data_IF_478474269597
#
_entry.id   IF_478474269597
#
_cell.length_a   1.000
_cell.length_b   1.000
_cell.length_c   1.000
_cell.angle_alpha   90.00
_cell.angle_beta   90.00
_cell.angle_gamma   90.00
#
_symmetry.space_group_name_H-M   'P 1'
#
loop_
_entity.id
_entity.type
_entity.pdbx_description
1 polymer ?
#
# COMPACT_ATOMS: atom_id res chain seq x y z
N UNK A 1 -32.32 62.10 -13.64
CA UNK A 1 -30.90 61.55 -12.56
C UNK A 1 -31.33 60.19 -11.96
N UNK A 2 -32.51 59.90 -11.17
CA UNK A 2 -32.65 59.04 -10.47
C UNK A 2 -32.65 57.45 -11.18
N UNK A 3 -33.21 57.75 -12.67
CA UNK A 3 -34.08 56.19 -13.57
C UNK A 3 -32.06 56.12 -13.86
N UNK A 4 -31.50 56.54 -14.47
CA UNK A 4 -29.98 56.84 -14.94
C UNK A 4 -29.25 55.72 -13.96
N UNK A 5 -29.00 56.33 -12.76
CA UNK A 5 -28.06 55.22 -11.61
C UNK A 5 -28.81 54.54 -11.20
N UNK A 6 -30.16 53.84 -11.34
CA UNK A 6 -30.64 52.69 -10.77
C UNK A 6 -30.18 51.27 -11.62
N UNK A 7 -30.10 52.00 -13.59
CA UNK A 7 -29.75 51.46 -14.73
C UNK A 7 -28.13 50.92 -14.25
N UNK A 8 -27.82 52.12 -14.00
CA UNK A 8 -25.88 51.71 -14.03
C UNK A 8 -25.76 50.50 -12.89
N UNK A 9 -26.87 50.83 -12.03
CA UNK A 9 -26.70 49.54 -10.71
C UNK A 9 -27.16 48.19 -11.27
N UNK A 10 -27.56 48.10 -11.95
CA UNK A 10 -27.89 46.72 -12.46
C UNK A 10 -27.57 46.13 -13.28
N UNK A 11 -26.81 47.30 -14.38
CA UNK A 11 -25.77 46.54 -15.42
C UNK A 11 -24.65 46.13 -14.60
N UNK A 12 -24.24 46.92 -13.26
CA UNK A 12 -23.01 46.90 -12.71
C UNK A 12 -22.69 45.18 -12.18
N UNK A 13 -24.61 44.96 -11.30
CA UNK A 13 -24.73 43.71 -10.28
C UNK A 13 -24.44 42.35 -11.29
N UNK A 14 -24.96 42.42 -12.99
CA UNK A 14 -25.14 41.42 -14.02
C UNK A 14 -23.73 41.18 -14.04
N UNK A 15 -22.87 41.98 -14.58
CA UNK A 15 -21.29 41.68 -14.83
C UNK A 15 -20.40 40.53 -13.48
N UNK A 16 -21.04 40.68 -12.51
CA UNK A 16 -20.25 40.26 -11.56
C UNK A 16 -20.65 38.26 -11.75
N UNK A 17 -22.18 38.17 -12.08
CA UNK A 17 -22.01 36.53 -11.82
C UNK A 17 -21.15 36.14 -12.85
N UNK A 18 -20.71 36.13 -13.85
CA UNK A 18 -19.94 35.27 -14.68
C UNK A 18 -18.18 34.90 -14.74
N UNK A 19 -18.02 35.35 -13.57
CA UNK A 19 -16.47 35.40 -12.76
C UNK A 19 -16.59 33.22 -12.45
N UNK A 20 -17.24 32.91 -12.39
CA UNK A 20 -17.20 31.18 -12.20
C UNK A 20 -17.01 30.05 -12.92
N UNK A 21 -16.30 29.86 -14.12
CA UNK A 21 -15.76 29.27 -14.66
C UNK A 21 -14.77 28.85 -14.54
N UNK A 22 -14.81 27.19 -14.26
CA UNK A 22 -13.35 26.98 -13.92
C UNK A 22 -12.82 26.53 -12.35
N UNK A 23 -13.71 25.60 -11.35
CA UNK A 23 -13.34 25.44 -10.30
C UNK A 23 -12.77 24.11 -10.13
N UNK A 24 -13.00 23.64 -11.15
CA UNK A 24 -12.25 21.78 -11.67
C UNK A 24 -10.74 22.36 -12.11
N UNK A 25 -9.59 22.74 -11.46
CA UNK A 25 -8.44 22.49 -11.58
C UNK A 25 -7.46 21.64 -11.42
N UNK A 26 -7.58 20.63 -12.67
CA UNK A 26 -6.65 19.79 -12.38
C UNK A 26 -5.22 20.06 -11.62
N UNK A 27 -4.66 19.41 -10.67
CA UNK A 27 -3.38 19.99 -10.13
C UNK A 27 -2.28 19.56 -11.06
N UNK A 28 -1.37 20.60 -10.74
CA UNK A 28 -0.43 20.66 -12.15
C UNK A 28 0.27 19.10 -12.10
N UNK A 29 0.88 18.73 -11.14
CA UNK A 29 1.14 17.90 -10.47
C UNK A 29 0.53 16.53 -10.04
N UNK A 30 -0.64 16.43 -10.39
CA UNK A 30 -0.96 14.98 -10.08
C UNK A 30 -2.40 14.76 -10.71
N UNK A 31 -2.18 13.43 -11.71
CA UNK A 31 -3.13 12.40 -12.55
C UNK A 31 -4.31 12.39 -11.53
N UNK A 32 -5.66 13.05 -12.26
CA UNK A 32 -6.41 12.54 -11.81
C UNK A 32 -6.74 10.68 -11.95
N UNK A 33 -7.78 10.55 -10.89
CA UNK A 33 -7.77 8.93 -11.12
C UNK A 33 -7.90 8.37 -12.18
N UNK A 34 -8.99 9.36 -13.02
CA UNK A 34 -9.21 8.75 -14.05
C UNK A 34 -8.74 8.76 -14.80
N UNK A 35 -7.34 9.64 -15.44
CA UNK A 35 -6.46 9.23 -15.93
C UNK A 35 -5.27 8.72 -15.64
N UNK A 36 -5.02 8.45 -14.49
CA UNK A 36 -4.28 7.49 -13.81
C UNK A 36 -4.15 6.10 -14.17
N UNK A 37 -5.03 5.51 -14.44
CA UNK A 37 -5.37 3.88 -14.88
C UNK A 37 -6.07 4.11 -16.58
N UNK A 38 -5.52 4.98 -17.23
CA UNK A 38 -5.90 4.94 -18.98
C UNK A 38 -5.07 3.79 -20.17
N UNK A 39 -3.83 3.82 -19.35
CA UNK A 39 -2.97 3.11 -20.38
C UNK A 39 -1.74 2.49 -19.06
N UNK A 40 -1.07 1.34 -20.18
CA UNK A 40 0.18 0.37 -19.29
C UNK A 40 1.13 1.76 -18.79
N UNK A 41 1.40 2.64 -19.36
CA UNK A 41 2.78 3.50 -18.71
C UNK A 41 2.15 4.12 -17.86
N UNK A 42 0.74 4.88 -17.32
CA UNK A 42 0.50 5.08 -16.34
C UNK A 42 0.57 3.91 -15.25
N UNK A 43 0.24 2.70 -15.78
CA UNK A 43 0.67 1.65 -14.63
C UNK A 43 2.05 1.61 -14.28
N UNK A 44 2.37 1.68 -14.99
CA UNK A 44 3.85 1.61 -14.85
C UNK A 44 4.46 2.50 -13.56
N UNK A 45 4.00 3.71 -13.44
CA UNK A 45 3.93 4.92 -12.48
C UNK A 45 3.37 4.54 -11.36
N UNK A 46 2.48 3.05 -11.36
CA UNK A 46 1.81 2.91 -9.82
C UNK A 46 2.37 2.30 -9.65
N UNK A 47 2.91 1.34 -10.16
CA UNK A 47 4.17 0.06 -9.80
C UNK A 47 5.17 0.60 -9.33
N UNK A 48 6.12 1.87 -9.91
CA UNK A 48 7.08 2.56 -9.27
C UNK A 48 6.83 2.67 -7.83
N UNK A 49 5.72 3.82 -7.76
CA UNK A 49 4.85 4.24 -6.21
C UNK A 49 5.11 2.70 -5.40
N UNK A 50 4.88 1.60 -5.75
CA UNK A 50 5.16 0.61 -4.59
C UNK A 50 5.96 0.65 -3.95
N UNK A 51 7.56 0.59 -5.20
CA UNK A 51 8.67 0.58 -4.58
C UNK A 51 9.31 1.68 -3.58
N UNK A 52 8.71 2.83 -4.15
CA UNK A 52 9.05 3.93 -3.28
C UNK A 52 8.54 3.90 -1.97
N UNK A 53 7.47 3.46 -1.95
CA UNK A 53 6.30 3.32 -0.37
C UNK A 53 7.02 2.22 0.35
N UNK A 54 7.68 1.26 -0.43
CA UNK A 54 8.51 0.06 0.35
C UNK A 54 9.70 0.55 1.02
N UNK A 55 10.42 1.75 0.27
CA UNK A 55 11.90 2.36 0.91
C UNK A 55 11.60 2.97 1.81
N UNK A 56 10.05 4.01 1.59
CA UNK A 56 9.82 5.20 2.37
C UNK A 56 8.93 4.81 4.01
N UNK A 57 9.13 3.60 3.99
CA UNK A 57 8.11 3.19 5.17
C UNK A 57 8.07 1.79 5.77
N UNK A 58 8.38 1.03 4.98
CA UNK A 58 7.73 -0.79 5.45
C UNK A 58 9.59 -1.09 5.66
N UNK A 59 10.25 -0.63 5.10
CA UNK A 59 12.03 -0.93 4.83
C UNK A 59 12.72 -0.43 5.96
N UNK A 60 12.37 0.08 6.89
CA UNK A 60 12.76 1.34 7.75
C UNK A 60 12.57 0.41 9.05
N UNK A 61 11.13 0.84 9.38
CA UNK A 61 10.66 0.23 10.54
C UNK A 61 10.39 -1.44 10.70
N UNK A 62 9.97 -2.00 9.45
CA UNK A 62 9.80 -3.30 9.55
C UNK A 62 11.38 -3.80 9.48
N UNK A 63 12.28 -3.60 9.45
CA UNK A 63 13.87 -4.59 9.73
C UNK A 63 14.31 -3.76 10.74
N UNK A 64 14.56 -2.16 11.29
CA UNK A 64 15.45 -1.91 12.29
C UNK A 64 14.82 -2.17 13.17
N UNK A 65 12.91 -2.32 13.64
CA UNK A 65 12.67 -2.40 15.12
C UNK A 65 12.73 -3.87 15.89
N UNK A 66 12.82 -4.98 14.82
CA UNK A 66 13.18 -6.29 15.07
C UNK A 66 14.78 -6.70 15.73
N UNK A 67 15.54 -5.55 15.30
CA UNK A 67 16.75 -5.65 15.18
C UNK A 67 17.29 -4.50 16.38
N UNK A 68 16.42 -3.81 17.13
CA UNK A 68 16.32 -3.10 18.39
C UNK A 68 15.98 -3.80 19.50
N UNK A 69 15.10 -4.67 18.90
CA UNK A 69 14.52 -5.50 19.96
C UNK A 69 15.14 -6.88 20.38
N UNK A 70 16.27 -7.27 19.53
CA UNK A 70 17.19 -7.87 19.31
C UNK A 70 18.16 -7.52 20.04
N UNK A 71 19.65 -8.65 20.53
CA UNK A 71 20.62 -7.83 20.62
C UNK A 71 21.80 -7.09 19.21
N UNK A 72 21.10 -7.11 18.03
CA UNK A 72 21.37 -7.03 16.59
C UNK A 72 21.87 -5.30 16.87
N UNK A 73 21.18 -4.37 17.70
CA UNK A 73 21.33 -2.93 17.35
C UNK A 73 20.93 -2.55 18.74
N UNK A 74 21.44 -1.39 19.29
CA UNK A 74 21.28 -0.81 19.91
C UNK A 74 20.94 0.89 19.79
N UNK A 75 19.92 1.35 20.83
CA UNK A 75 19.42 2.93 20.41
C UNK A 75 20.13 3.63 21.67
N UNK A 76 21.22 4.60 20.78
CA UNK A 76 22.29 5.31 21.83
C UNK A 76 21.79 6.71 22.02
N UNK A 77 22.11 7.43 22.95
CA UNK A 77 21.85 8.79 23.80
C UNK A 77 22.65 9.51 22.75
N UNK A 78 24.10 9.27 22.29
CA UNK A 78 24.70 9.85 21.38
C UNK A 78 24.17 10.63 20.16
N UNK A 79 23.25 9.64 19.55
CA UNK A 79 22.32 9.91 18.57
C UNK A 79 20.91 9.84 18.54
N UNK A 80 20.74 10.75 19.54
CA UNK A 80 19.47 11.36 19.90
C UNK A 80 18.10 10.24 20.16
N UNK A 81 18.27 8.95 20.84
CA UNK A 81 18.00 8.05 21.54
C UNK A 81 17.28 7.58 20.41
N UNK A 82 16.94 7.41 19.00
CA UNK A 82 16.01 7.06 18.15
C UNK A 82 15.92 5.61 18.71
N UNK A 83 14.74 5.01 18.19
CA UNK A 83 13.80 3.77 18.59
C UNK A 83 14.57 3.47 20.03
N UNK A 84 14.74 4.15 21.31
CA UNK A 84 14.60 3.83 22.26
C UNK A 84 14.29 3.07 22.89
N UNK A 85 12.95 3.95 23.16
CA UNK A 85 11.45 3.01 23.20
C UNK A 85 11.02 1.64 23.10
N UNK A 86 11.79 1.73 21.67
CA UNK A 86 11.57 -0.19 21.21
C UNK A 86 12.42 -0.95 21.55
N UNK A 87 14.23 -0.19 21.85
CA UNK A 87 14.81 -1.49 22.47
C UNK A 87 14.96 -1.45 23.88
N UNK A 88 13.84 -0.89 24.41
CA UNK A 88 13.82 -0.78 25.99
C UNK A 88 12.48 -1.50 26.37
N UNK A 89 11.91 -2.06 25.34
CA UNK A 89 10.49 -2.59 25.27
C UNK A 89 9.57 -2.12 26.15
N UNK A 90 9.67 -0.61 26.13
CA UNK A 90 8.76 -0.02 26.65
C UNK A 90 7.81 0.60 25.72
N UNK A 91 6.79 -0.48 24.74
CA UNK A 91 6.09 -0.15 23.67
C UNK A 91 4.52 0.02 24.81
N UNK A 92 3.84 1.16 24.50
CA UNK A 92 2.54 1.18 24.76
C UNK A 92 1.65 1.26 23.56
N UNK A 93 0.39 1.15 24.18
CA UNK A 93 -0.58 1.48 22.92
C UNK A 93 -0.40 2.61 22.04
N UNK A 94 0.15 3.51 22.54
CA UNK A 94 0.02 5.15 21.74
C UNK A 94 1.45 5.46 21.23
N UNK A 95 2.22 4.70 21.19
CA UNK A 95 3.54 4.71 20.60
C UNK A 95 3.75 5.23 19.12
N UNK A 96 3.96 6.37 19.08
CA UNK A 96 4.28 6.63 17.56
C UNK A 96 4.79 5.79 16.08
N UNK A 97 5.89 5.06 16.59
CA UNK A 97 6.59 4.23 15.90
C UNK A 97 5.81 3.46 15.45
N UNK A 98 5.15 2.23 16.23
CA UNK A 98 4.17 1.55 15.99
C UNK A 98 3.07 1.92 15.56
N UNK A 99 2.58 2.57 15.50
CA UNK A 99 1.19 3.05 15.12
C UNK A 99 1.97 3.51 13.16
N UNK A 100 2.88 4.51 13.43
CA UNK A 100 3.43 4.33 12.18
C UNK A 100 3.51 3.03 10.91
N UNK A 101 4.35 1.68 11.33
CA UNK A 101 4.32 1.03 10.59
C UNK A 101 3.18 0.52 10.33
N UNK A 102 2.06 0.35 11.33
CA UNK A 102 0.61 0.17 10.67
C UNK A 102 0.11 1.08 9.96
N UNK A 103 -0.13 1.99 9.82
CA UNK A 103 -0.41 3.48 8.99
C UNK A 103 -0.12 3.03 7.68
N UNK A 104 1.48 3.01 7.73
CA UNK A 104 1.95 3.40 6.21
C UNK A 104 1.86 2.12 5.39
N UNK A 105 1.75 0.64 6.66
CA UNK A 105 1.49 -0.16 5.63
C UNK A 105 0.08 -0.59 5.13
N UNK A 106 -0.81 -0.32 5.48
CA UNK A 106 -2.08 0.40 5.07
C UNK A 106 -2.34 1.06 3.85
N UNK A 107 -1.55 2.04 4.30
CA UNK A 107 -1.09 3.01 2.95
C UNK A 107 -1.06 2.39 1.54
N UNK A 108 0.37 1.42 1.63
CA UNK A 108 0.74 0.77 1.17
C UNK A 108 -0.62 -0.43 0.40
N UNK A 109 -0.99 -0.96 1.25
CA UNK A 109 -2.40 -1.58 0.86
C UNK A 109 -3.21 -1.49 0.36
N UNK A 110 -3.76 0.05 0.41
CA UNK A 110 -4.80 0.82 -0.51
C UNK A 110 -3.97 0.80 -1.97
N UNK A 111 -3.10 1.54 -2.11
CA UNK A 111 -2.36 2.22 -3.32
C UNK A 111 -2.82 0.86 -4.38
N UNK A 112 -1.90 -0.46 -3.87
CA UNK A 112 -1.94 -1.89 -4.53
C UNK A 112 -3.29 -2.31 -4.45
N UNK A 113 -4.04 -2.48 -3.61
CA UNK A 113 -5.64 -2.60 -3.98
C UNK A 113 -6.15 -1.96 -5.21
N UNK A 114 -6.14 -0.48 -5.24
CA UNK A 114 -6.29 -0.05 -6.33
C UNK A 114 -5.75 -0.75 -7.49
N UNK A 115 -4.52 -0.76 -7.60
CA UNK A 115 -3.98 -1.63 -8.92
C UNK A 115 -4.27 -2.55 -9.31
N UNK A 116 -4.55 -3.57 -8.42
CA UNK A 116 -5.60 -4.78 -8.57
C UNK A 116 -6.64 -4.74 -9.32
N UNK A 117 -7.63 -4.07 -8.61
CA UNK A 117 -8.81 -3.51 -9.14
C UNK A 117 -8.81 -3.05 -10.40
N UNK A 118 -7.95 -2.04 -11.08
CA UNK A 118 -7.72 -1.33 -11.86
C UNK A 118 -6.66 -1.80 -13.37
N UNK A 119 -6.01 -2.24 -12.87
CA UNK A 119 -5.02 -3.00 -13.92
C UNK A 119 -5.39 -3.44 -15.03
N UNK A 120 -6.16 -4.60 -14.46
CA UNK A 120 -7.13 -5.59 -15.67
C UNK A 120 -8.20 -5.00 -16.52
N UNK A 121 -8.73 -3.90 -16.05
CA UNK A 121 -9.41 -3.15 -17.27
C UNK A 121 -8.60 -2.33 -18.24
N UNK A 122 -7.45 -2.29 -18.04
CA UNK A 122 -6.60 -0.99 -18.85
C UNK A 122 -6.30 -1.70 -19.75
N UNK A 123 -6.92 -1.49 -21.51
CA UNK A 123 -6.61 -1.11 -22.15
C UNK A 123 -4.98 -1.37 -22.94
N UNK A 124 -4.66 -2.58 -24.03
CA UNK A 124 -3.58 -3.19 -24.51
C UNK A 124 -3.64 -2.70 -25.81
N UNK A 125 -2.64 -2.42 -26.53
CA UNK A 125 -2.57 -2.35 -28.15
C UNK A 125 -1.39 -3.85 -28.47
N UNK A 126 -0.61 -4.30 -27.93
CA UNK A 126 -0.03 -5.61 -27.88
C UNK A 126 -0.18 -6.67 -26.93
N UNK A 127 0.35 -7.71 -27.25
CA UNK A 127 0.89 -8.77 -26.47
C UNK A 127 1.90 -8.33 -25.76
N UNK A 128 2.66 -7.53 -26.00
CA UNK A 128 3.72 -6.74 -24.59
C UNK A 128 3.20 -6.33 -23.90
N UNK A 129 2.56 -5.23 -23.98
CA UNK A 129 1.91 -4.30 -23.17
C UNK A 129 1.08 -5.28 -22.18
N UNK A 130 0.57 -6.24 -22.09
CA UNK A 130 -0.35 -7.25 -21.93
C UNK A 130 0.25 -7.88 -20.79
N UNK A 131 1.41 -8.46 -21.22
CA UNK A 131 2.62 -8.85 -20.40
C UNK A 131 2.88 -7.62 -19.04
N UNK A 132 3.16 -6.84 -19.56
CA UNK A 132 3.86 -5.75 -19.07
C UNK A 132 3.21 -5.63 -17.70
N UNK A 133 1.61 -5.11 -18.31
CA UNK A 133 0.66 -4.98 -17.44
C UNK A 133 0.27 -6.46 -16.07
N UNK A 134 0.04 -7.20 -16.61
CA UNK A 134 0.14 -8.34 -16.12
C UNK A 134 1.84 -8.68 -15.16
N UNK A 135 2.38 -8.25 -15.59
CA UNK A 135 3.76 -8.45 -14.82
C UNK A 135 3.41 -7.20 -13.58
N UNK A 136 2.52 -5.66 -13.62
CA UNK A 136 2.66 -5.39 -12.81
C UNK A 136 1.72 -5.74 -11.57
N UNK A 137 0.15 -6.26 -12.15
CA UNK A 137 -0.37 -6.65 -11.53
C UNK A 137 -0.22 -8.41 -10.44
N UNK A 138 1.25 -8.60 -11.14
CA UNK A 138 1.43 -9.81 -10.39
C UNK A 138 2.29 -9.29 -9.14
N UNK A 139 3.15 -8.22 -9.77
CA UNK A 139 4.04 -7.27 -8.15
C UNK A 139 2.88 -6.96 -7.55
N UNK A 140 1.89 -6.55 -7.54
CA UNK A 140 0.97 -5.62 -6.88
C UNK A 140 0.47 -6.92 -5.94
N UNK A 141 0.03 -7.57 -5.94
CA UNK A 141 0.10 -9.16 -5.38
C UNK A 141 0.78 -9.52 -4.34
N UNK A 142 2.31 -9.38 -4.86
CA UNK A 142 3.49 -9.75 -4.18
C UNK A 142 3.28 -8.66 -3.15
N UNK A 143 2.75 -7.35 -3.41
CA UNK A 143 3.23 -6.55 -2.50
C UNK A 143 2.15 -6.39 -1.48
N UNK A 144 1.18 -7.04 -1.94
CA UNK A 144 -0.99 -7.08 -0.69
C UNK A 144 0.40 -8.33 0.32
N UNK A 145 0.79 -9.40 -0.43
CA UNK A 145 0.85 -10.91 0.72
C UNK A 145 2.29 -10.60 1.53
N UNK A 146 3.35 -9.17 0.94
CA UNK A 146 4.62 -8.66 1.90
C UNK A 146 3.65 -8.01 2.86
N UNK A 147 2.64 -7.12 2.72
CA UNK A 147 2.47 -6.01 3.48
C UNK A 147 1.58 -6.90 4.77
N UNK A 148 0.95 -8.08 4.18
CA UNK A 148 0.23 -8.35 5.34
C UNK A 148 0.77 -9.75 6.14
N UNK A 149 1.70 -10.39 5.73
CA UNK A 149 2.86 -10.75 6.24
C UNK A 149 3.30 -10.26 7.13
N UNK A 150 4.10 -8.95 7.04
CA UNK A 150 4.63 -8.11 7.80
C UNK A 150 3.33 -7.79 8.98
N UNK A 151 2.57 -6.87 8.85
CA UNK A 151 1.52 -7.05 9.83
C UNK A 151 0.90 -7.89 10.75
N UNK A 152 1.22 -9.44 10.08
CA UNK A 152 0.81 -10.19 10.84
C UNK A 152 2.29 -10.97 11.88
N UNK A 153 3.04 -10.96 11.18
CA UNK A 153 4.28 -11.04 11.95
C UNK A 153 4.50 -9.80 13.18
N UNK A 154 4.15 -8.84 13.10
CA UNK A 154 4.26 -7.57 14.21
C UNK A 154 3.15 -7.23 14.96
N UNK A 155 1.97 -8.01 14.72
CA UNK A 155 0.95 -7.35 15.51
C UNK A 155 -0.13 -8.82 15.85
N UNK A 156 0.05 -10.10 15.28
CA UNK A 156 -0.32 -10.66 15.89
C UNK A 156 0.19 -11.86 16.84
N UNK A 157 -0.55 -12.70 17.17
CA UNK A 157 0.52 -14.26 18.49
C UNK A 157 0.88 -14.79 17.14
N UNK A 158 2.19 -15.79 16.97
CA UNK A 158 2.88 -16.92 16.42
C UNK A 158 1.58 -17.79 15.77
N UNK A 159 1.71 -17.82 14.38
CA UNK A 159 0.89 -19.10 13.56
C UNK A 159 0.87 -20.26 14.10
N UNK A 160 0.13 -21.07 14.17
CA UNK A 160 0.33 -22.23 13.91
C UNK A 160 -0.86 -22.94 13.41
N UNK A 161 -0.88 -23.38 12.49
CA UNK A 161 -1.94 -23.95 11.12
C UNK A 161 -2.54 -25.42 11.43
N UNK A 162 -1.81 -25.97 13.14
CA UNK A 162 -2.85 -26.74 13.48
C UNK A 162 -3.03 -26.40 14.62
N UNK A 163 -2.25 -25.60 15.35
CA UNK A 163 -2.96 -24.68 16.91
C UNK A 163 -4.26 -24.34 16.67
N UNK A 164 -4.67 -24.27 18.24
CA UNK A 164 -6.34 -23.75 18.89
C UNK A 164 -6.37 -22.77 18.44
N UNK A 165 -5.51 -21.44 18.04
CA UNK A 165 -5.71 -20.11 18.16
C UNK A 165 -5.64 -19.59 16.27
N UNK A 166 -6.14 -20.30 15.65
CA UNK A 166 -5.51 -20.29 14.01
C UNK A 166 -7.59 -19.88 13.53
N UNK A 167 -8.40 -20.32 14.52
CA UNK A 167 -9.57 -19.80 14.06
C UNK A 167 -10.37 -18.93 15.01
N UNK A 168 -9.32 -18.38 15.99
CA UNK A 168 -9.54 -17.52 16.99
C UNK A 168 -9.97 -15.86 16.27
N UNK A 169 -10.94 -15.79 16.83
CA UNK A 169 -11.93 -13.99 16.02
C UNK A 169 -10.44 -13.06 16.66
N UNK A 170 -10.71 -12.06 15.61
CA UNK A 170 -9.96 -10.51 15.93
C UNK A 170 -8.54 -11.54 16.68
N UNK A 171 -7.14 -12.54 16.04
CA UNK A 171 -6.19 -12.72 16.20
C UNK A 171 -5.17 -12.04 15.08
N UNK A 172 -5.96 -12.23 13.87
CA UNK A 172 -5.41 -11.84 12.67
C UNK A 172 -5.02 -10.23 12.49
N UNK A 173 -5.39 -9.33 11.18
CA UNK A 173 -5.40 -8.43 11.13
C UNK A 173 -6.36 -8.14 10.59
N UNK A 174 -6.92 -7.03 10.15
CA UNK A 174 -7.72 -6.27 8.91
C UNK A 174 -7.08 -6.72 7.88
N UNK A 175 -8.46 -7.69 7.03
CA UNK A 175 -8.22 -7.37 5.26
C UNK A 175 -8.90 -7.01 4.65
N UNK A 176 -8.20 -5.84 4.23
CA UNK A 176 -8.86 -5.02 3.25
C UNK A 176 -8.12 -5.15 2.06
N UNK A 177 -8.77 -5.91 1.01
CA UNK A 177 -8.76 -6.81 -0.04
C UNK A 177 -9.32 -5.65 -1.33
N UNK A 178 -9.76 -4.11 -1.14
CA UNK A 178 -10.37 -3.29 -1.90
C UNK A 178 -10.42 -1.96 -1.71
N UNK A 179 -10.02 -0.96 -2.65
CA UNK A 179 -9.93 0.31 -1.86
C UNK A 179 -11.10 1.08 -1.29
N UNK A 180 -11.33 0.84 -0.24
CA UNK A 180 -12.85 1.38 0.62
C UNK A 180 -12.15 2.78 1.97
N UNK A 181 -12.40 3.92 1.40
CA UNK A 181 -11.49 4.83 2.60
C UNK A 181 -12.51 4.95 3.88
N UNK A 182 -13.77 4.40 3.66
CA UNK A 182 -14.66 4.15 4.83
C UNK A 182 -15.31 3.24 5.80
N UNK A 183 -14.21 1.95 4.99
CA UNK A 183 -13.81 0.19 5.40
C UNK A 183 -13.56 0.67 6.96
N UNK A 184 -14.46 0.06 7.71
CA UNK A 184 -13.91 -0.06 9.04
C UNK A 184 -14.14 -1.74 9.24
N UNK A 185 -13.25 -2.46 9.03
CA UNK A 185 -13.08 -3.97 9.41
C UNK A 185 -12.49 -4.46 10.55
N UNK A 186 -13.10 -5.45 10.77
CA UNK A 186 -12.59 -6.31 11.98
C UNK A 186 -11.58 -6.68 12.02
N UNK A 187 -10.65 -7.65 12.88
CA UNK A 187 -9.55 -8.49 12.42
C UNK A 187 -9.67 -9.85 12.15
N UNK A 188 -9.11 -10.21 11.00
CA UNK A 188 -9.57 -11.22 10.60
C UNK A 188 -9.19 -12.73 11.31
N UNK A 189 -9.39 -13.79 11.59
CA UNK A 189 -8.18 -15.02 11.78
C UNK A 189 -6.91 -14.96 11.29
N UNK A 190 -6.39 -15.77 12.28
CA UNK A 190 -4.99 -16.09 11.66
C UNK A 190 -4.96 -16.70 10.46
N UNK A 191 -5.76 -18.10 10.53
CA UNK A 191 -6.18 -19.01 9.44
C UNK A 191 -6.60 -17.80 7.77
N UNK A 192 -7.52 -17.39 8.11
CA UNK A 192 -8.23 -16.33 6.91
C UNK A 192 -6.75 -15.59 6.66
N UNK A 193 -5.61 -14.94 7.50
CA UNK A 193 -4.80 -14.20 7.31
C UNK A 193 -3.53 -14.70 6.24
N UNK A 194 -3.15 -15.97 6.94
CA UNK A 194 -2.43 -16.54 5.95
C UNK A 194 -2.92 -17.31 4.63
N UNK A 195 -4.00 -17.69 4.73
CA UNK A 195 -4.83 -18.06 4.19
C UNK A 195 -4.90 -16.92 2.58
N UNK A 196 -5.18 -15.77 2.60
CA UNK A 196 -5.03 -14.78 1.76
C UNK A 196 -3.76 -14.19 1.31
N UNK A 197 -2.55 -14.49 2.02
CA UNK A 197 -0.90 -14.35 2.06
C UNK A 197 -0.60 -14.85 0.82
N UNK A 198 -1.29 -16.73 0.99
CA UNK A 198 -0.88 -17.60 0.17
C UNK A 198 -1.20 -17.50 -1.25
N UNK A 199 -2.91 -17.01 -1.24
CA UNK A 199 -3.58 -16.75 -2.22
C UNK A 199 -3.23 -15.64 -2.94
N UNK A 200 -2.50 -14.50 -2.80
CA UNK A 200 -1.93 -13.81 -3.41
C UNK A 200 -0.63 -13.72 -3.73
N UNK A 201 0.03 -14.96 -3.32
CA UNK A 201 1.56 -14.58 -3.65
C UNK A 201 1.30 -16.19 -4.37
N UNK A 202 0.45 -17.14 -4.87
CA UNK A 202 -0.19 -18.07 -5.77
C UNK A 202 -0.31 -17.01 -7.30
N UNK A 203 -0.99 -15.69 -6.93
CA UNK A 203 -1.79 -15.17 -8.25
C UNK A 203 -0.22 -14.35 -8.51
N UNK A 204 0.61 -13.55 -7.36
CA UNK A 204 1.88 -13.49 -8.33
C UNK A 204 2.82 -14.08 -9.14
N UNK A 205 2.94 -15.55 -8.40
CA UNK A 205 3.42 -16.60 -9.23
C UNK A 205 2.87 -16.64 -10.47
N UNK A 206 1.64 -16.72 -10.56
CA UNK A 206 0.96 -17.01 -12.26
C UNK A 206 2.06 -15.90 -12.83
N UNK A 207 1.14 -14.73 -12.67
CA UNK A 207 1.63 -13.35 -13.39
C UNK A 207 3.03 -13.07 -13.51
N UNK A 208 4.18 -13.50 -12.32
CA UNK A 208 5.66 -13.22 -12.89
C UNK A 208 5.99 -14.13 -13.48
N UNK A 209 5.33 -15.56 -13.83
CA UNK A 209 6.22 -16.65 -14.25
C UNK A 209 7.03 -16.78 -15.62
N UNK A 210 7.46 -15.45 -16.46
CA UNK A 210 8.00 -15.31 -17.36
C UNK A 210 8.88 -14.49 -16.68
N UNK A 211 8.49 -13.49 -15.35
CA UNK A 211 10.17 -12.41 -15.01
C UNK A 211 10.65 -13.52 -13.95
N UNK A 212 12.02 -14.23 -14.72
CA UNK A 212 12.80 -14.73 -14.03
C UNK A 212 13.74 -13.61 -13.24
N UNK A 213 14.58 -14.29 -11.54
CA UNK A 213 15.05 -13.27 -11.13
C UNK A 213 16.73 -13.57 -12.16
N UNK A 214 17.04 -11.76 -11.41
CA UNK A 214 18.48 -11.55 -12.15
C UNK A 214 19.45 -11.25 -10.86
N UNK A 215 20.71 -11.09 -10.47
CA UNK A 215 21.73 -10.81 -9.46
C UNK A 215 21.43 -9.29 -10.31
N UNK A 216 21.25 -8.57 -8.74
CA UNK A 216 20.36 -6.95 -8.57
C UNK A 216 19.23 -6.31 -9.17
N UNK A 217 18.63 -7.52 -9.53
CA UNK A 217 17.03 -7.28 -9.71
C UNK A 217 16.25 -6.21 -8.47
N UNK A 218 15.33 -5.05 -9.32
CA UNK A 218 15.04 -3.99 -8.43
C UNK A 218 13.89 -4.35 -8.41
N UNK A 219 13.04 -5.21 -8.34
CA UNK A 219 11.81 -5.79 -8.64
C UNK A 219 11.49 -7.06 -8.47
N UNK A 220 10.19 -7.38 -7.55
CA UNK A 220 10.03 -8.35 -7.69
C UNK A 220 9.58 -9.62 -9.07
N UNK A 221 10.43 -10.32 -8.66
CA UNK A 221 10.67 -11.50 -9.79
C UNK A 221 10.11 -12.72 -9.09
N UNK A 222 9.49 -14.00 -10.23
CA UNK A 222 9.13 -15.09 -9.67
C UNK A 222 9.81 -15.66 -8.43
N UNK A 223 11.23 -15.40 -8.64
CA UNK A 223 12.15 -16.57 -7.38
C UNK A 223 11.93 -15.50 -6.45
N UNK A 224 11.63 -14.46 -6.44
CA UNK A 224 11.19 -13.02 -4.92
C UNK A 224 10.39 -13.92 -4.03
N UNK A 225 9.00 -13.63 -5.27
CA UNK A 225 7.49 -14.47 -4.94
C UNK A 225 8.16 -15.88 -4.22
N UNK A 226 8.86 -16.77 -4.65
CA UNK A 226 9.16 -18.08 -4.28
C UNK A 226 9.45 -18.16 -3.09
N UNK A 227 10.66 -17.17 -2.70
CA UNK A 227 11.34 -16.70 -1.46
C UNK A 227 10.49 -16.59 -0.27
N UNK A 228 9.55 -15.10 -0.44
CA UNK A 228 8.76 -14.97 0.18
C UNK A 228 7.33 -15.86 0.74
N UNK A 229 7.28 -16.54 -0.11
CA UNK A 229 6.25 -17.78 0.22
C UNK A 229 7.07 -19.22 0.96
N UNK A 230 8.19 -19.17 0.62
CA UNK A 230 8.95 -20.10 1.51
C UNK A 230 8.81 -19.81 2.87
N UNK A 231 9.55 -18.56 3.00
CA UNK A 231 9.21 -17.78 4.40
C UNK A 231 7.61 -17.79 5.24
N UNK A 232 6.97 -17.20 4.41
CA UNK A 232 5.86 -17.55 4.55
C UNK A 232 5.33 -18.94 5.42
N UNK A 233 5.57 -19.65 4.38
CA UNK A 233 5.49 -21.37 5.32
C UNK A 233 6.52 -22.12 6.37
N UNK A 234 7.57 -20.93 6.65
CA UNK A 234 8.12 -21.53 7.76
C UNK A 234 7.67 -21.25 9.02
N UNK A 235 6.68 -20.20 8.95
CA UNK A 235 5.72 -18.96 10.51
C UNK A 235 5.05 -20.25 10.87
#
# INVERSE_FOLDING_TARGET
MKLITKITLIAGLGLGLVACENLDQEPYNQLSTEVAFKTVDNAMYWRNGFYKRLRDAAFYYATTYPELQSDLANASEDFGNRGGIIHTWNIEAGTTDVRDIWHRAYIGLANVNQCITKFPSIPTASANERTRLNQYLGEAYAFRAYYFFQLVQLFSPKYDPNGSNKDVANLGIPLLLTFDVTALPNRATLGQTYTQILSDLAQAETLLSNKAGAVGADTFTIDAVKALKARVLLT
#
